data_IF_132069731665
#
_entry.id   IF_132069731665
#
_cell.length_a   1.000
_cell.length_b   1.000
_cell.length_c   1.000
_cell.angle_alpha   90.00
_cell.angle_beta   90.00
_cell.angle_gamma   90.00
#
_symmetry.space_group_name_H-M   'P 1'
#
loop_
_entity.id
_entity.type
_entity.pdbx_description
1 polymer ?
#
# COMPACT_ATOMS: atom_id res chain seq x y z
N UNK A 1 4.41 -4.75 -7.73
CA UNK A 1 3.86 -4.99 -6.20
C UNK A 1 2.75 -3.07 -5.85
N UNK A 2 1.92 -3.44 -5.64
CA UNK A 2 0.50 -2.22 -5.22
C UNK A 2 1.29 -1.36 -4.83
N UNK A 3 0.93 -0.25 -4.90
CA UNK A 3 1.88 0.65 -4.10
C UNK A 3 0.77 1.35 -3.60
N UNK A 4 0.39 0.69 -1.94
CA UNK A 4 -1.03 0.88 -1.21
C UNK A 4 0.12 1.27 0.11
N UNK A 5 -0.11 2.43 0.92
CA UNK A 5 0.22 2.98 2.17
C UNK A 5 -1.02 2.73 3.37
N UNK A 6 -0.91 2.13 4.53
CA UNK A 6 -1.75 1.87 5.39
C UNK A 6 -1.41 3.13 6.21
N UNK A 7 -2.53 3.68 6.54
CA UNK A 7 -2.70 4.57 7.97
C UNK A 7 -3.09 3.80 8.59
N UNK A 8 -2.91 3.28 9.82
CA UNK A 8 -3.60 3.20 10.95
C UNK A 8 -4.94 3.86 11.54
N UNK A 9 -6.03 3.50 11.31
CA UNK A 9 -7.16 4.16 12.14
C UNK A 9 -6.90 5.20 13.46
N UNK A 10 -6.00 4.75 14.30
CA UNK A 10 -5.77 5.10 15.31
C UNK A 10 -5.07 6.96 15.30
N UNK A 11 -4.42 6.74 14.10
CA UNK A 11 -4.05 8.12 13.43
C UNK A 11 -4.86 9.23 13.92
N UNK A 12 -6.23 8.91 13.89
CA UNK A 12 -7.08 10.15 14.26
C UNK A 12 -7.46 10.21 15.67
N UNK A 13 -7.21 9.21 16.67
CA UNK A 13 -7.14 9.40 18.02
C UNK A 13 -5.43 9.98 18.97
N UNK A 14 -4.40 10.44 17.83
CA UNK A 14 -3.06 10.42 18.60
C UNK A 14 -3.16 11.68 18.79
N UNK A 15 -3.23 12.15 20.55
CA UNK A 15 -3.17 12.79 20.96
C UNK A 15 -1.98 14.27 20.37
N UNK A 16 -0.82 14.00 19.85
CA UNK A 16 -0.64 14.73 18.66
C UNK A 16 -1.38 15.37 17.45
N UNK A 17 -2.13 14.35 17.38
CA UNK A 17 -2.71 14.81 15.74
C UNK A 17 -4.04 15.38 16.01
N UNK A 18 -4.42 15.31 17.03
CA UNK A 18 -5.42 16.58 17.59
C UNK A 18 -5.07 17.48 17.61
N UNK A 19 -4.00 17.60 18.65
CA UNK A 19 -3.59 19.41 18.62
C UNK A 19 -3.44 19.91 17.46
N UNK A 20 -3.28 19.18 16.14
CA UNK A 20 -2.74 19.87 14.83
C UNK A 20 -3.98 20.79 14.69
N UNK A 21 -3.67 21.76 13.75
CA UNK A 21 -5.15 22.36 12.70
C UNK A 21 -5.39 21.50 11.84
N UNK A 22 -6.80 21.44 11.00
CA UNK A 22 -6.89 20.72 10.05
C UNK A 22 -5.61 21.19 8.58
N UNK A 23 -5.23 21.98 8.50
CA UNK A 23 -4.45 21.71 7.39
C UNK A 23 -2.96 21.34 7.77
N UNK A 24 -2.31 21.45 9.02
CA UNK A 24 -1.33 20.71 9.29
C UNK A 24 -1.58 18.76 9.48
N UNK A 25 -2.89 18.74 10.14
CA UNK A 25 -2.98 17.53 9.93
C UNK A 25 -3.51 16.54 8.36
N UNK A 26 -3.75 17.47 8.03
CA UNK A 26 -3.86 16.64 6.38
C UNK A 26 -2.17 16.74 5.90
N UNK A 27 -1.80 17.82 5.80
CA UNK A 27 -0.77 17.83 5.80
C UNK A 27 0.28 16.82 5.58
N UNK A 28 0.55 16.22 6.94
CA UNK A 28 1.14 15.41 7.74
C UNK A 28 0.45 14.17 7.23
N UNK A 29 -1.07 14.06 7.05
CA UNK A 29 -1.54 12.68 6.55
C UNK A 29 -0.42 12.63 4.89
N UNK A 30 -0.80 13.85 4.46
CA UNK A 30 -0.30 13.75 2.98
C UNK A 30 1.25 13.02 2.78
N UNK A 31 1.98 14.04 3.96
CA UNK A 31 3.70 13.35 4.13
C UNK A 31 3.91 11.61 4.20
N UNK A 32 2.15 11.12 4.90
CA UNK A 32 2.78 9.60 5.12
C UNK A 32 2.17 8.86 3.71
N UNK A 33 1.61 9.39 3.45
CA UNK A 33 0.68 8.63 1.59
C UNK A 33 0.80 9.39 0.39
N UNK A 34 2.21 10.51 0.32
CA UNK A 34 2.83 10.93 -0.74
C UNK A 34 2.96 9.81 -1.81
N UNK A 35 3.33 10.23 -3.15
CA UNK A 35 3.54 9.04 -4.38
C UNK A 35 4.65 8.98 -4.14
N UNK A 36 5.78 9.43 -3.35
CA UNK A 36 7.29 9.56 -3.63
C UNK A 36 7.66 8.89 -2.16
N UNK A 37 6.16 8.38 -0.87
CA UNK A 37 6.63 7.71 0.42
C UNK A 37 7.83 6.17 0.49
N UNK A 38 8.42 6.00 0.78
CA UNK A 38 9.11 5.04 0.55
C UNK A 38 8.78 3.94 1.87
N UNK A 39 9.23 2.43 2.09
CA UNK A 39 8.92 1.72 2.69
C UNK A 39 9.91 1.91 4.27
N UNK A 40 11.28 2.86 4.30
CA UNK A 40 11.78 3.18 4.93
C UNK A 40 11.42 4.68 5.20
N UNK A 41 10.41 5.26 4.78
CA UNK A 41 10.11 6.83 4.97
C UNK A 41 10.96 7.99 4.73
N UNK A 42 11.98 7.62 4.11
CA UNK A 42 13.01 8.54 3.35
C UNK A 42 12.56 8.52 2.06
N UNK A 43 12.68 9.52 1.51
CA UNK A 43 12.48 9.88 0.22
C UNK A 43 12.61 11.04 -0.18
N UNK A 44 13.17 11.57 -1.75
CA UNK A 44 12.86 12.47 -2.15
C UNK A 44 11.60 13.55 -2.31
N UNK A 45 11.37 14.86 -1.60
CA UNK A 45 10.06 15.35 -1.13
C UNK A 45 11.14 16.36 -2.02
N UNK A 46 10.34 16.95 -3.14
CA UNK A 46 10.39 17.84 -4.04
C UNK A 46 9.04 19.03 -3.87
N UNK A 47 9.67 19.96 -3.15
CA UNK A 47 7.95 21.19 -2.93
C UNK A 47 7.37 21.65 -3.70
N UNK A 48 7.79 21.50 -5.24
CA UNK A 48 6.90 21.34 -6.54
C UNK A 48 5.95 20.54 -6.57
N UNK A 49 6.38 18.80 -6.25
CA UNK A 49 5.44 18.19 -6.19
C UNK A 49 4.39 18.22 -5.21
N UNK A 50 4.16 18.61 -3.70
CA UNK A 50 3.63 18.79 -2.92
C UNK A 50 2.57 19.99 -3.55
N UNK A 51 3.28 21.19 -3.78
CA UNK A 51 2.23 22.02 -4.30
C UNK A 51 1.24 21.51 -5.34
N UNK A 52 1.56 20.73 -5.92
CA UNK A 52 0.43 20.31 -7.12
C UNK A 52 -0.27 18.99 -6.40
N UNK A 53 -0.05 18.34 -5.39
CA UNK A 53 -0.44 17.05 -5.01
C UNK A 53 -1.51 18.01 -3.90
N UNK A 54 -1.17 18.99 -2.85
CA UNK A 54 -1.91 19.42 -2.00
C UNK A 54 -2.97 20.82 -2.46
N UNK A 55 -2.11 21.32 -3.73
CA UNK A 55 -3.18 22.56 -4.11
C UNK A 55 -2.26 23.50 -3.45
N UNK A 56 -1.41 23.49 -2.31
CA UNK A 56 -0.91 24.69 -1.67
C UNK A 56 0.25 25.58 -2.42
N UNK A 57 0.55 26.47 -2.13
CA UNK A 57 1.45 27.89 -2.40
C UNK A 57 2.69 27.14 -1.79
N UNK A 58 3.74 27.97 -2.44
CA UNK A 58 4.98 27.34 -2.02
C UNK A 58 5.55 27.50 -0.74
N UNK A 59 5.13 28.95 0.06
CA UNK A 59 5.43 29.81 1.13
C UNK A 59 4.52 28.80 2.23
N UNK A 60 3.54 28.08 2.25
CA UNK A 60 2.55 27.38 2.68
C UNK A 60 3.22 25.97 3.01
N UNK A 61 3.38 25.63 1.79
CA UNK A 61 4.17 24.20 2.13
C UNK A 61 5.42 24.65 3.07
N UNK A 62 6.39 25.31 2.80
CA UNK A 62 7.29 25.86 3.06
C UNK A 62 7.53 25.99 4.83
N UNK A 63 6.33 26.66 5.16
CA UNK A 63 5.85 26.70 6.70
C UNK A 63 5.51 25.76 6.90
N UNK A 64 4.61 24.81 6.69
CA UNK A 64 4.18 23.34 7.03
C UNK A 64 5.74 22.35 7.50
N UNK A 65 6.30 22.38 6.29
CA UNK A 65 7.56 21.52 6.13
C UNK A 65 7.91 22.15 7.72
N UNK A 66 8.76 23.18 8.01
CA UNK A 66 9.06 23.73 8.82
C UNK A 66 8.57 23.69 10.37
N UNK A 67 6.93 23.08 10.54
CA UNK A 67 6.77 22.98 11.66
C UNK A 67 6.59 21.69 11.71
N UNK A 68 6.99 20.64 10.94
CA UNK A 68 6.93 19.62 11.44
C UNK A 68 8.23 19.18 11.69
N UNK A 69 9.30 19.92 11.01
CA UNK A 69 10.95 19.78 11.70
C UNK A 69 10.87 20.43 13.19
N UNK A 70 9.73 21.29 13.53
CA UNK A 70 10.23 21.91 14.51
C UNK A 70 9.51 20.88 15.89
N UNK A 71 8.24 20.29 15.44
CA UNK A 71 7.80 19.08 15.92
C UNK A 71 8.38 18.19 16.43
N UNK A 72 9.54 17.96 15.23
CA UNK A 72 10.35 16.84 15.71
C UNK A 72 9.80 15.68 15.20
N UNK A 73 8.93 15.55 14.26
CA UNK A 73 8.43 14.38 13.26
C UNK A 73 8.77 14.21 11.70
N UNK A 74 9.53 15.47 11.36
CA UNK A 74 10.47 14.85 10.19
C UNK A 74 11.56 15.60 10.46
N UNK A 75 12.19 15.50 9.20
CA UNK A 75 13.79 15.74 8.77
C UNK A 75 13.60 16.22 7.65
N UNK A 76 14.26 17.48 7.21
CA UNK A 76 14.22 17.77 5.51
C UNK A 76 15.47 18.19 5.39
N UNK A 77 16.35 17.48 4.28
CA UNK A 77 17.69 18.44 3.69
C UNK A 77 17.60 18.78 2.40
N UNK A 78 17.57 20.73 2.59
CA UNK A 78 17.58 20.82 1.99
C UNK A 78 18.35 21.06 0.39
N UNK A 79 19.48 20.07 0.32
CA UNK A 79 20.47 20.00 -0.58
C UNK A 79 20.15 19.06 -1.08
N UNK A 80 19.76 17.45 -0.88
CA UNK A 80 19.41 16.72 -1.33
C UNK A 80 18.42 16.64 -1.81
N UNK A 81 17.11 17.33 -1.58
CA UNK A 81 15.81 17.33 -1.08
C UNK A 81 15.08 16.04 -0.46
N UNK A 82 15.80 15.20 0.05
CA UNK A 82 15.03 14.60 1.07
C UNK A 82 14.23 14.69 2.02
N UNK A 83 12.84 14.28 2.72
CA UNK A 83 12.55 13.94 3.88
C UNK A 83 12.57 12.57 4.44
N UNK A 84 12.83 12.94 6.20
CA UNK A 84 12.72 11.50 6.64
C UNK A 84 11.36 11.48 7.76
N UNK A 85 10.77 10.78 8.03
CA UNK A 85 9.28 10.52 8.73
C UNK A 85 9.91 10.11 9.71
N UNK A 86 10.21 10.14 10.97
CA UNK A 86 11.07 9.39 12.24
C UNK A 86 10.52 8.48 12.81
N UNK A 87 9.38 8.52 12.88
CA UNK A 87 8.83 7.79 14.21
C UNK A 87 8.66 6.48 12.90
N UNK A 88 8.46 6.55 11.43
CA UNK A 88 8.09 5.57 10.76
C UNK A 88 7.95 4.41 10.76
N UNK A 89 8.80 3.71 11.73
CA UNK A 89 8.98 2.19 11.80
C UNK A 89 8.49 1.74 12.98
N UNK A 90 7.70 2.72 14.02
CA UNK A 90 6.94 2.66 14.82
C UNK A 90 5.34 1.86 14.22
N UNK A 91 4.78 2.47 13.12
CA UNK A 91 4.02 2.18 12.18
C UNK A 91 3.94 1.42 11.30
N UNK A 92 5.06 1.33 11.05
CA UNK A 92 5.97 0.68 9.50
C UNK A 92 6.59 -0.20 9.51
N UNK A 93 6.62 -1.28 10.74
CA UNK A 93 8.09 -1.91 10.66
C UNK A 93 8.17 -3.00 9.81
N UNK A 94 9.49 -3.30 9.48
CA UNK A 94 10.35 -4.48 8.57
C UNK A 94 9.65 -5.83 8.99
N UNK A 95 8.74 -6.31 9.44
CA UNK A 95 8.63 -7.37 9.28
C UNK A 95 8.96 -8.79 8.78
N UNK A 96 9.12 -8.75 7.16
CA UNK A 96 9.55 -9.98 7.04
C UNK A 96 10.70 -9.65 5.53
N UNK A 97 11.19 -10.79 5.52
CA UNK A 97 12.83 -10.28 4.46
C UNK A 97 12.22 -9.57 3.35
N UNK A 98 11.17 -9.90 2.46
CA UNK A 98 10.83 -8.95 1.22
C UNK A 98 10.52 -7.85 1.59
N UNK A 99 10.17 -7.10 2.97
CA UNK A 99 10.08 -5.69 2.95
C UNK A 99 11.47 -5.32 3.24
N UNK A 100 12.18 -5.96 4.14
CA UNK A 100 13.25 -5.81 4.11
C UNK A 100 14.75 -5.52 3.07
N UNK A 101 14.54 -6.61 2.02
CA UNK A 101 14.68 -6.19 0.54
C UNK A 101 14.41 -5.11 0.06
N UNK A 102 12.96 -4.96 -0.21
CA UNK A 102 12.63 -3.12 -0.31
C UNK A 102 13.49 -2.17 -0.39
N UNK A 103 13.55 -1.92 1.43
CA UNK A 103 13.80 -1.31 2.56
C UNK A 103 15.25 -1.33 1.79
N UNK A 104 15.79 -2.23 1.84
CA UNK A 104 17.86 -1.89 1.25
C UNK A 104 17.89 -1.32 -0.06
N UNK A 105 17.26 -1.95 -0.89
CA UNK A 105 17.06 -1.05 -2.77
C UNK A 105 16.72 0.06 -2.43
N UNK A 106 15.29 0.96 -1.61
CA UNK A 106 15.47 2.19 -1.64
C UNK A 106 16.90 2.87 -0.63
N UNK A 107 17.02 2.40 0.45
CA UNK A 107 18.46 3.16 1.32
C UNK A 107 18.83 3.05 0.07
N UNK A 108 19.40 2.19 -0.49
CA UNK A 108 20.53 2.72 -1.47
C UNK A 108 20.82 4.01 -2.17
N UNK A 109 19.19 4.07 -2.65
CA UNK A 109 18.95 4.95 -3.35
C UNK A 109 19.05 6.58 -2.79
N UNK A 110 19.20 6.84 -1.29
CA UNK A 110 19.06 7.68 -0.71
C UNK A 110 20.55 8.37 -0.68
N UNK A 111 20.47 9.98 -1.02
CA UNK A 111 21.35 10.38 -0.49
C UNK A 111 22.09 10.90 0.34
N UNK A 112 21.18 11.16 1.27
CA UNK A 112 21.77 11.68 2.74
C UNK A 112 22.16 10.92 3.38
N UNK A 113 23.61 10.38 3.32
CA UNK A 113 24.06 9.59 4.83
C UNK A 113 23.60 9.36 6.09
N UNK A 114 23.38 10.39 6.48
CA UNK A 114 23.12 10.86 7.91
C UNK A 114 21.41 10.32 8.23
N UNK A 115 20.51 10.07 6.96
CA UNK A 115 19.13 9.64 7.47
C UNK A 115 19.46 8.24 6.94
N UNK A 116 20.34 7.91 6.43
CA UNK A 116 20.45 6.31 6.52
C UNK A 116 21.13 5.66 7.60
N UNK A 117 22.30 6.28 8.71
CA UNK A 117 22.50 6.08 9.68
C UNK A 117 21.91 5.94 10.63
N UNK A 118 20.72 7.31 10.83
CA UNK A 118 20.08 7.57 11.87
C UNK A 118 18.36 6.14 11.68
N UNK A 119 18.29 5.93 10.28
CA UNK A 119 17.31 5.01 9.78
C UNK A 119 17.89 3.68 10.80
N UNK A 120 19.47 3.11 10.44
CA UNK A 120 19.62 1.89 11.14
C UNK A 120 19.82 2.03 12.35
N UNK A 121 19.76 2.92 12.97
CA UNK A 121 20.09 3.38 14.35
C UNK A 121 18.67 3.23 15.28
N UNK A 122 17.61 3.87 14.64
CA UNK A 122 16.48 3.53 14.95
C UNK A 122 15.45 1.92 14.97
N UNK A 123 16.46 0.95 13.63
CA UNK A 123 15.91 -0.35 13.55
C UNK A 123 16.47 -1.13 14.81
N UNK A 124 17.46 -0.42 15.52
CA UNK A 124 18.34 -0.81 16.48
C UNK A 124 17.38 -1.06 17.86
N UNK A 125 17.36 0.77 17.91
CA UNK A 125 16.25 1.19 19.15
C UNK A 125 15.19 0.22 19.42
N UNK A 126 14.41 -0.41 17.87
CA UNK A 126 13.13 -1.09 17.93
C UNK A 126 13.36 -2.51 17.88
N UNK A 127 14.48 -2.95 17.97
CA UNK A 127 15.04 -4.31 18.05
C UNK A 127 15.11 -4.98 17.09
N UNK A 128 14.44 -4.66 15.86
CA UNK A 128 14.06 -5.05 14.29
C UNK A 128 15.24 -6.57 14.00
N UNK A 129 14.78 -7.05 13.56
CA UNK A 129 15.54 -8.18 12.78
C UNK A 129 15.91 -7.82 11.13
N UNK A 130 16.97 -7.53 11.01
CA UNK A 130 17.53 -6.73 9.49
C UNK A 130 18.94 -7.01 9.09
N UNK A 131 18.51 -8.81 9.28
CA UNK A 131 20.12 -8.77 8.41
C UNK A 131 21.12 -8.80 7.61
N UNK A 132 20.23 -8.23 6.45
CA UNK A 132 20.66 -7.51 5.07
C UNK A 132 21.09 -6.44 5.36
N UNK A 133 20.16 -5.76 5.73
CA UNK A 133 20.67 -4.34 5.80
C UNK A 133 21.90 -3.70 6.83
N UNK A 134 22.19 -4.80 8.07
CA UNK A 134 23.60 -4.39 8.72
C UNK A 134 24.35 -4.92 8.00
N UNK A 135 24.60 -5.99 7.29
CA UNK A 135 25.48 -6.78 6.00
C UNK A 135 25.77 -5.54 5.50
N UNK A 136 24.94 -4.87 5.33
CA UNK A 136 25.68 -3.66 3.39
C UNK A 136 25.74 -2.96 4.36
N UNK A 137 25.29 -2.22 5.51
CA UNK A 137 25.77 -0.53 6.11
C UNK A 137 26.45 -0.95 6.94
N UNK A 138 27.06 -1.63 7.37
CA UNK A 138 27.59 -1.95 9.12
C UNK A 138 26.53 -1.87 10.15
N UNK A 139 27.05 -2.22 11.69
CA UNK A 139 26.31 -1.32 12.38
C UNK A 139 26.69 -0.23 12.80
N UNK A 140 25.31 0.53 13.34
CA UNK A 140 25.75 2.11 13.56
C UNK A 140 26.75 2.00 15.33
N UNK A 141 27.92 2.19 14.86
CA UNK A 141 28.30 2.17 16.22
C UNK A 141 29.42 3.78 15.73
N UNK A 142 29.53 4.70 16.33
CA UNK A 142 30.06 5.96 16.89
C UNK A 142 30.80 6.76 15.25
N UNK A 143 30.52 8.09 15.44
CA UNK A 143 30.66 9.06 15.02
C UNK A 143 32.66 9.47 14.69
N UNK A 144 32.71 8.88 13.80
CA UNK A 144 34.41 9.31 12.72
C UNK A 144 33.95 9.67 10.95
N UNK A 145 33.91 11.10 11.41
CA UNK A 145 34.12 11.39 10.17
C UNK A 145 35.48 10.92 9.38
N UNK A 146 35.61 9.77 8.39
CA UNK A 146 36.40 10.01 7.52
C UNK A 146 36.76 9.42 6.26
N UNK A 147 37.01 9.61 5.06
CA UNK A 147 36.59 9.46 3.77
C UNK A 147 36.75 7.71 3.92
N UNK A 148 35.39 7.29 2.74
CA UNK A 148 35.52 6.10 2.12
C UNK A 148 35.31 6.81 0.93
N UNK A 149 35.62 6.40 -0.39
CA UNK A 149 35.97 6.43 -1.80
C UNK A 149 34.95 6.06 -2.01
N UNK A 150 33.90 6.00 -3.39
CA UNK A 150 33.39 5.96 -4.12
C UNK A 150 33.80 4.64 -4.54
N UNK A 151 33.70 3.00 -4.30
CA UNK A 151 34.33 1.67 -4.95
C UNK A 151 33.13 1.10 -5.61
N UNK A 152 33.33 1.41 -6.99
CA UNK A 152 32.21 0.98 -7.35
C UNK A 152 32.90 -0.59 -7.68
N UNK A 153 32.40 -1.61 -7.13
CA UNK A 153 32.75 -3.11 -7.43
C UNK A 153 31.14 -3.43 -8.08
N UNK A 154 31.48 -3.83 -9.69
CA UNK A 154 30.87 -5.13 -10.34
C UNK A 154 31.28 -6.39 -9.97
N UNK A 155 30.72 -7.38 -9.37
CA UNK A 155 31.14 -8.65 -9.12
C UNK A 155 29.81 -9.44 -9.85
N UNK A 156 29.35 -10.02 -11.07
CA UNK A 156 28.64 -10.72 -11.39
C UNK A 156 29.53 -12.45 -10.10
N UNK A 157 27.82 -12.64 -10.23
CA UNK A 157 28.14 -14.04 -9.35
C UNK A 157 26.62 -14.92 -9.75
N UNK A 158 26.88 -15.50 -11.04
CA UNK A 158 26.11 -16.73 -12.19
C UNK A 158 26.53 -17.71 -10.47
N UNK A 159 25.90 -18.39 -9.84
CA UNK A 159 25.48 -19.79 -9.27
C UNK A 159 24.44 -20.01 -10.42
N UNK A 160 24.50 -21.15 -11.14
CA UNK A 160 23.26 -21.67 -12.09
C UNK A 160 23.14 -23.01 -11.12
N UNK A 161 21.84 -23.16 -11.23
CA UNK A 161 21.01 -24.33 -11.00
C UNK A 161 19.64 -24.52 -12.22
N UNK A 162 20.74 -25.54 -13.36
CA UNK A 162 19.74 -25.55 -14.02
C UNK A 162 18.85 -26.61 -13.76
N UNK A 163 17.43 -26.12 -14.42
CA UNK A 163 16.82 -27.18 -15.07
C UNK A 163 15.47 -25.91 -15.91
N UNK A 164 15.62 -26.32 -17.13
CA UNK A 164 14.59 -25.56 -17.75
C UNK A 164 13.50 -26.23 -18.38
N UNK A 165 12.53 -25.84 -17.49
CA UNK A 165 10.70 -25.93 -18.19
C UNK A 165 10.43 -24.78 -17.59
N UNK A 166 10.73 -23.36 -18.06
CA UNK A 166 10.53 -22.25 -17.51
C UNK A 166 8.78 -21.80 -17.99
N UNK A 167 7.92 -22.41 -17.21
CA UNK A 167 6.93 -21.84 -17.63
C UNK A 167 6.38 -20.67 -16.90
N UNK A 168 5.52 -19.78 -17.85
CA UNK A 168 5.30 -18.58 -17.74
C UNK A 168 4.41 -17.99 -16.41
N UNK A 169 3.65 -19.20 -15.81
CA UNK A 169 2.99 -19.04 -14.79
C UNK A 169 4.19 -18.90 -13.35
N UNK A 170 4.96 -19.67 -13.68
CA UNK A 170 5.53 -19.57 -12.36
C UNK A 170 6.62 -18.45 -12.18
N UNK A 171 6.89 -17.51 -13.13
CA UNK A 171 7.66 -16.67 -13.32
C UNK A 171 7.14 -15.40 -12.97
N UNK A 172 5.56 -15.29 -13.45
CA UNK A 172 4.83 -14.73 -12.98
C UNK A 172 4.45 -14.83 -11.62
N UNK A 173 4.14 -15.46 -10.71
CA UNK A 173 3.94 -16.06 -9.70
C UNK A 173 4.79 -15.36 -8.98
N UNK A 174 5.81 -15.90 -8.85
CA UNK A 174 7.15 -15.26 -8.38
C UNK A 174 7.41 -13.66 -8.19
N UNK A 175 6.94 -13.15 -9.28
CA UNK A 175 7.09 -11.80 -9.62
C UNK A 175 6.46 -10.76 -8.50
N UNK A 176 5.02 -11.47 -8.31
CA UNK A 176 3.70 -10.72 -8.02
C UNK A 176 3.19 -11.06 -6.97
N UNK A 177 3.41 -12.73 -6.40
CA UNK A 177 2.97 -13.05 -5.19
C UNK A 177 3.85 -13.59 -4.29
N UNK A 178 4.97 -13.63 -4.46
CA UNK A 178 6.31 -14.02 -3.78
C UNK A 178 7.15 -15.30 -3.71
N UNK A 179 7.54 -15.88 -2.41
CA UNK A 179 8.31 -17.19 -2.98
C UNK A 179 6.79 -18.28 -3.11
N UNK A 180 7.45 -19.40 -4.05
CA UNK A 180 6.69 -20.72 -4.67
C UNK A 180 7.54 -21.65 -3.59
N UNK A 181 6.15 -22.05 -2.90
CA UNK A 181 6.03 -23.31 -1.84
C UNK A 181 5.96 -24.70 -2.77
N UNK A 182 7.12 -25.26 -2.17
CA UNK A 182 7.01 -26.97 -3.16
C UNK A 182 5.18 -27.53 -3.76
N UNK A 183 4.65 -27.22 -2.45
CA UNK A 183 3.13 -27.42 -2.36
C UNK A 183 2.11 -26.64 -3.70
N UNK A 184 2.98 -25.48 -3.68
CA UNK A 184 2.22 -24.44 -4.77
C UNK A 184 2.25 -24.82 -6.05
N UNK A 185 3.38 -25.47 -6.07
CA UNK A 185 4.88 -25.84 -7.84
C UNK A 185 3.47 -26.63 -8.14
N UNK A 186 3.71 -27.75 -7.50
CA UNK A 186 2.55 -29.32 -7.48
C UNK A 186 1.12 -28.91 -7.90
N UNK A 187 0.80 -28.11 -7.02
CA UNK A 187 -1.26 -27.75 -7.39
C UNK A 187 -0.93 -26.83 -8.93
N UNK A 188 -0.31 -25.95 -9.17
CA UNK A 188 -0.10 -24.71 -10.58
C UNK A 188 0.20 -25.98 -11.07
N UNK A 189 0.90 -26.79 -11.60
CA UNK A 189 1.34 -27.74 -12.20
C UNK A 189 0.09 -28.69 -12.64
N UNK A 190 -0.96 -29.16 -11.32
CA UNK A 190 -2.12 -30.08 -11.89
C UNK A 190 -3.18 -29.05 -12.73
N UNK A 191 -3.28 -27.92 -12.30
CA UNK A 191 -3.90 -26.95 -13.11
C UNK A 191 -3.12 -26.77 -14.55
N UNK A 192 -2.30 -26.77 -14.62
CA UNK A 192 -1.96 -26.15 -15.86
C UNK A 192 -2.20 -27.74 -17.22
N UNK A 193 -2.34 -28.81 -15.81
CA UNK A 193 -2.68 -30.03 -17.05
C UNK A 193 -4.15 -30.25 -17.26
N UNK A 194 -5.09 -29.50 -16.44
CA UNK A 194 -6.33 -29.80 -16.57
C UNK A 194 -7.24 -28.65 -17.54
N UNK A 195 -6.65 -27.22 -17.20
CA UNK A 195 -7.12 -26.49 -18.02
C UNK A 195 -5.88 -25.14 -19.31
N UNK A 196 -4.97 -25.24 -19.39
CA UNK A 196 -4.27 -24.87 -19.83
C UNK A 196 -3.25 -24.12 -19.01
N UNK A 197 -2.10 -23.57 -19.36
CA UNK A 197 -0.86 -22.69 -18.99
C UNK A 197 -2.03 -21.18 -19.35
N UNK A 198 -2.20 -20.61 -19.78
CA UNK A 198 -2.76 -19.26 -20.66
C UNK A 198 -3.74 -19.51 -19.25
N UNK A 199 -4.64 -20.31 -19.32
CA UNK A 199 -5.83 -20.11 -18.32
C UNK A 199 -5.05 -19.59 -16.72
N UNK A 200 -4.49 -20.64 -16.69
CA UNK A 200 -3.75 -20.39 -14.96
C UNK A 200 -3.34 -18.76 -14.76
N UNK A 201 -2.04 -18.49 -15.77
CA UNK A 201 -1.59 -17.09 -15.96
C UNK A 201 -2.81 -15.96 -15.86
N UNK A 202 -3.72 -16.46 -16.61
CA UNK A 202 -4.90 -15.09 -16.71
C UNK A 202 -5.40 -14.99 -15.28
N UNK A 203 -6.05 -16.33 -14.34
CA UNK A 203 -6.73 -16.32 -13.24
C UNK A 203 -5.30 -15.84 -12.45
N UNK A 204 -4.06 -15.74 -12.16
CA UNK A 204 -2.84 -14.81 -11.59
C UNK A 204 -3.10 -13.46 -12.09
N UNK A 205 -3.29 -13.28 -13.19
CA UNK A 205 -3.30 -11.84 -13.39
C UNK A 205 -4.58 -11.17 -12.94
N UNK A 206 -5.74 -12.02 -12.65
CA UNK A 206 -7.02 -11.10 -12.16
C UNK A 206 -6.44 -11.34 -10.53
N UNK A 207 -6.44 -12.38 -9.73
CA UNK A 207 -6.13 -12.47 -8.27
C UNK A 207 -4.83 -11.29 -8.15
N UNK A 208 -3.86 -10.93 -9.06
CA UNK A 208 -3.19 -9.51 -8.48
C UNK A 208 -3.89 -8.29 -8.95
N UNK A 209 -4.98 -8.13 -10.21
CA UNK A 209 -5.49 -7.13 -10.22
C UNK A 209 -6.85 -6.87 -8.75
N UNK A 210 -7.18 -7.63 -8.28
CA UNK A 210 -8.11 -7.74 -6.94
C UNK A 210 -7.40 -7.62 -5.92
N UNK A 211 -5.87 -7.11 -5.91
CA UNK A 211 -4.80 -7.56 -4.62
C UNK A 211 -5.42 -8.46 -3.77
N UNK A 212 -6.15 -9.61 -4.76
CA UNK A 212 -5.97 -11.07 -3.73
C UNK A 212 -5.61 -12.00 -3.84
N UNK A 213 -3.96 -11.60 -3.70
CA UNK A 213 -2.88 -12.68 -3.95
C UNK A 213 -2.36 -13.99 -3.45
N UNK A 214 -3.74 -14.56 -3.24
CA UNK A 214 -3.40 -16.11 -2.55
C UNK A 214 -3.60 -16.80 -3.14
N UNK A 215 -3.42 -18.27 -3.61
CA UNK A 215 -3.13 -19.37 -4.10
C UNK A 215 -4.38 -20.41 -3.91
N UNK A 216 -5.34 -19.72 -2.73
CA UNK A 216 -6.96 -19.97 -2.21
C UNK A 216 -7.62 -19.35 -3.14
N UNK A 217 -7.71 -17.98 -3.62
CA UNK A 217 -8.20 -16.97 -4.73
C UNK A 217 -8.00 -17.60 -5.70
N UNK A 218 -6.90 -17.46 -6.27
CA UNK A 218 -6.55 -18.23 -7.46
C UNK A 218 -7.49 -19.91 -7.91
N UNK A 219 -7.61 -20.72 -6.97
CA UNK A 219 -7.86 -21.87 -7.19
C UNK A 219 -9.75 -21.35 -7.03
N UNK A 220 -10.15 -20.61 -6.53
CA UNK A 220 -11.60 -20.67 -6.75
C UNK A 220 -12.15 -20.08 -7.91
N UNK A 221 -11.39 -19.39 -9.12
CA UNK A 221 -11.53 -18.68 -10.05
C UNK A 221 -11.03 -19.88 -11.04
N UNK A 222 -10.11 -20.64 -10.85
CA UNK A 222 -9.72 -21.94 -11.99
C UNK A 222 -10.66 -22.85 -12.22
N UNK A 223 -11.74 -23.50 -10.15
CA UNK A 223 -12.60 -23.81 -10.06
C UNK A 223 -13.60 -23.64 -10.82
N UNK A 224 -13.89 -22.27 -10.88
CA UNK A 224 -15.01 -21.90 -11.56
C UNK A 224 -14.97 -21.98 -13.01
N UNK A 225 -13.52 -21.58 -13.45
CA UNK A 225 -13.67 -21.74 -15.35
C UNK A 225 -13.89 -23.41 -15.26
N UNK A 226 -13.27 -24.34 -15.08
CA UNK A 226 -13.59 -26.17 -14.69
C UNK A 226 -14.84 -25.80 -14.85
N UNK A 227 -15.72 -25.94 -13.74
CA UNK A 227 -17.26 -26.00 -13.54
C UNK A 227 -17.97 -25.53 -15.23
N UNK A 228 -17.14 -24.54 -15.73
CA UNK A 228 -18.35 -23.53 -16.91
C UNK A 228 -17.88 -24.48 -18.35
N UNK A 229 -16.64 -25.47 -18.03
CA UNK A 229 -15.75 -26.14 -19.58
C UNK A 229 -14.94 -25.10 -19.98
N UNK A 230 -14.66 -23.71 -19.71
CA UNK A 230 -14.40 -23.10 -20.59
C UNK A 230 -12.56 -23.38 -20.69
N UNK A 231 -12.21 -23.26 -21.83
CA UNK A 231 -10.55 -23.97 -22.52
C UNK A 231 -10.26 -22.90 -23.30
N UNK A 232 -10.97 -21.91 -23.54
CA UNK A 232 -10.09 -20.59 -24.53
C UNK A 232 -10.14 -19.64 -23.62
N UNK A 233 -8.87 -18.65 -23.78
CA UNK A 233 -8.54 -17.46 -23.13
C UNK A 233 -9.81 -16.12 -23.22
N UNK A 234 -10.66 -16.35 -24.45
CA UNK A 234 -11.27 -15.39 -24.83
C UNK A 234 -12.53 -15.67 -24.02
N UNK A 235 -13.31 -17.00 -23.15
CA UNK A 235 -14.06 -16.69 -22.95
C UNK A 235 -14.55 -16.39 -21.94
N UNK A 236 -12.84 -16.77 -21.58
CA UNK A 236 -12.80 -15.86 -20.12
C UNK A 236 -13.18 -14.52 -20.09
N UNK A 237 -12.71 -14.10 -21.17
CA UNK A 237 -12.75 -12.69 -21.05
C UNK A 237 -14.28 -12.07 -21.26
N UNK A 238 -15.22 -12.58 -21.96
CA UNK A 238 -16.37 -12.63 -21.90
C UNK A 238 -17.28 -12.84 -20.92
N UNK A 239 -16.45 -14.00 -20.22
CA UNK A 239 -17.53 -13.73 -18.34
C UNK A 239 -16.86 -12.92 -17.31
N UNK A 240 -15.64 -12.43 -17.87
CA UNK A 240 -15.55 -11.02 -17.18
C UNK A 240 -15.56 -9.88 -17.05
N UNK A 241 -16.03 -9.70 -18.66
CA UNK A 241 -16.23 -8.30 -19.00
C UNK A 241 -17.97 -7.91 -18.18
N UNK A 242 -19.12 -9.52 -18.56
CA UNK A 242 -20.16 -9.84 -18.15
C UNK A 242 -19.92 -9.67 -16.56
N UNK A 243 -19.10 -9.98 -15.51
CA UNK A 243 -19.21 -9.68 -14.32
C UNK A 243 -19.25 -8.06 -14.00
N UNK A 244 -18.30 -7.63 -14.94
CA UNK A 244 -17.68 -6.30 -14.32
C UNK A 244 -18.82 -5.45 -15.05
N UNK A 245 -19.72 -5.35 -15.79
CA UNK A 245 -20.78 -4.62 -16.49
C UNK A 245 -21.68 -4.72 -15.50
N UNK A 246 -22.14 -6.00 -14.89
CA UNK A 246 -23.50 -6.27 -14.00
C UNK A 246 -22.70 -5.47 -12.48
N UNK A 247 -21.60 -5.41 -11.83
CA UNK A 247 -21.01 -4.43 -10.98
C UNK A 247 -21.37 -3.15 -11.31
N UNK A 248 -21.30 -2.67 -11.91
CA UNK A 248 -21.23 -1.04 -12.15
C UNK A 248 -22.31 -0.47 -12.46
N UNK A 249 -23.73 -1.27 -12.95
CA UNK A 249 -25.37 -1.19 -13.06
C UNK A 249 -25.79 -1.46 -11.78
N UNK A 250 -25.38 -2.09 -10.86
CA UNK A 250 -26.05 -2.47 -9.50
C UNK A 250 -25.44 -1.25 -8.64
N UNK A 251 -24.30 -1.43 -8.56
CA UNK A 251 -23.82 0.06 -7.57
C UNK A 251 -24.67 1.22 -7.66
N UNK A 252 -24.90 1.80 -9.24
CA UNK A 252 -25.37 3.29 -9.59
C UNK A 252 -27.17 3.11 -9.47
N UNK A 253 -27.78 1.82 -9.90
CA UNK A 253 -29.06 1.74 -9.17
C UNK A 253 -29.69 2.03 -7.58
N UNK A 254 -28.66 0.82 -6.84
CA UNK A 254 -29.14 0.80 -5.65
C UNK A 254 -28.29 2.23 -4.72
N UNK A 255 -27.90 3.23 -5.11
CA UNK A 255 -27.42 4.34 -4.73
C UNK A 255 -28.49 5.50 -5.06
N UNK A 256 -28.84 5.34 -6.22
CA UNK A 256 -30.13 6.43 -6.95
C UNK A 256 -31.54 6.00 -6.14
N UNK A 257 -32.18 4.38 -6.42
CA UNK A 257 -33.40 4.13 -5.35
C UNK A 257 -32.92 4.30 -4.01
N UNK A 258 -31.94 4.11 -3.31
CA UNK A 258 -31.20 4.76 -1.88
C UNK A 258 -32.03 6.01 -1.39
N UNK A 259 -31.60 6.85 -2.68
CA UNK A 259 -31.58 8.81 -2.04
C UNK A 259 -33.42 8.70 -2.69
N UNK A 260 -33.77 8.27 -3.63
CA UNK A 260 -35.34 8.62 -3.84
C UNK A 260 -36.26 7.93 -2.11
N UNK A 261 -35.88 6.80 -1.71
CA UNK A 261 -36.16 6.38 -1.05
C UNK A 261 -36.31 7.57 0.49
N UNK A 262 -35.21 7.92 0.48
CA UNK A 262 -34.89 8.81 1.64
C UNK A 262 -35.23 9.91 1.48
N UNK A 263 -35.75 10.71 0.17
CA UNK A 263 -36.45 11.89 0.06
C UNK A 263 -37.84 11.76 -0.08
N UNK A 264 -38.16 10.45 -0.62
CA UNK A 264 -39.82 10.17 -0.34
C UNK A 264 -40.15 10.13 1.38
N UNK A 265 -38.98 9.36 2.20
CA UNK A 265 -39.31 9.18 3.49
C UNK A 265 -39.28 10.46 3.97
N UNK A 266 -38.29 11.67 3.91
CA UNK A 266 -38.33 13.15 4.30
C UNK A 266 -39.82 13.77 4.11
N UNK A 267 -40.49 13.66 2.70
CA UNK A 267 -41.35 14.12 2.37
C UNK A 267 -42.60 13.69 3.07
N UNK A 268 -42.43 12.77 3.73
CA UNK A 268 -43.70 11.64 4.61
C UNK A 268 -43.36 11.84 5.68
N UNK A 269 -41.70 12.44 6.28
CA UNK A 269 -41.82 12.72 7.74
C UNK A 269 -42.80 13.76 8.57
N UNK A 270 -43.91 13.08 9.68
CA UNK A 270 -44.28 13.76 10.05
C UNK A 270 -44.15 15.00 10.59
N UNK A 271 -45.06 16.27 10.32
CA UNK A 271 -44.63 17.29 10.90
C UNK A 271 -44.41 17.52 12.01
N UNK A 272 -43.86 18.51 12.84
CA UNK A 272 -43.60 18.23 14.35
C UNK A 272 -44.93 18.67 15.22
N UNK A 273 -45.89 19.33 14.21
CA UNK A 273 -47.50 19.29 15.03
C UNK A 273 -47.94 17.94 14.77
N UNK A 274 -47.93 16.99 13.57
CA UNK A 274 -48.68 16.01 13.47
C UNK A 274 -47.77 15.39 14.52
N UNK A 275 -46.89 14.97 15.04
CA UNK A 275 -45.91 14.05 15.94
C UNK A 275 -46.64 14.64 17.69
N UNK A 276 -46.80 15.65 17.83
CA UNK A 276 -47.46 16.11 19.23
C UNK A 276 -48.87 16.09 19.16
N UNK A 277 -49.38 16.03 18.18
CA UNK A 277 -50.65 15.44 18.20
C UNK A 277 -50.97 13.68 18.36
N UNK A 278 -50.64 13.16 17.62
CA UNK A 278 -50.11 11.86 18.30
C UNK A 278 -49.68 11.26 19.24
N UNK A 279 -48.69 12.15 19.56
CA UNK A 279 -48.53 11.96 21.22
C UNK A 279 -49.26 12.47 22.05
N UNK A 280 -50.19 13.18 21.98
CA UNK A 280 -51.10 13.59 22.69
C UNK A 280 -52.45 12.86 22.78
N UNK A 281 -52.90 12.41 21.18
CA UNK A 281 -53.66 11.43 21.46
C UNK A 281 -53.79 9.98 21.88
N UNK A 282 -52.33 9.85 21.33
CA UNK A 282 -52.28 8.50 22.42
C UNK A 282 -51.75 8.58 24.18
N UNK A 283 -51.94 9.57 24.80
CA UNK A 283 -51.83 9.88 25.73
C UNK A 283 -50.79 10.23 26.66
N UNK A 284 -49.53 10.18 25.25
CA UNK A 284 -48.13 9.67 25.62
C UNK A 284 -47.64 11.48 26.40
N UNK A 285 -47.36 11.11 27.70
CA UNK A 285 -46.77 12.85 28.36
C UNK A 285 -45.23 11.85 28.43
N UNK A 286 -44.28 12.70 28.47
CA UNK A 286 -42.77 12.50 27.92
C UNK A 286 -42.27 12.45 29.34
#
# INVERSE_FOLDING_TARGET
MAVYRNVQVNFWQDDFVLDLTPEERYFYLYLLTCSKTTQCGIFPFPKRLAEMETGYNRETVDKLVQRFVDYGKILYDADTRELFVLNWLRYNPVTNTNVEKCVLRELKGVKNKEFVHMFLQKCAEEELSVPMLLAHFGMPSDLAVDDVEPVCEETEEEEVIEEETGSRVFSFYEQHFGSLSPFAVEEMSAWMDDLSEELVLKALQIAFENNKRTIAYVKGILRGWHGKGFTKVCEVEADTAKFRKKELSVSTEETEEFLARCEEWEKNAPSEEELQRFLAERGWRP
#
